data_IF_220924493719
#
_entry.id   IF_220924493719
#
_cell.length_a   1.000
_cell.length_b   1.000
_cell.length_c   1.000
_cell.angle_alpha   90.00
_cell.angle_beta   90.00
_cell.angle_gamma   90.00
#
_symmetry.space_group_name_H-M   'P 1'
#
loop_
_entity.id
_entity.type
_entity.pdbx_description
1 polymer ?
#
# COMPACT_ATOMS: atom_id res chain seq x y z
N UNK A 1 -21.45 -10.54 7.90
CA UNK A 1 -21.01 -9.65 6.32
C UNK A 1 -19.64 -9.75 6.29
N UNK A 2 -18.63 -9.54 5.26
CA UNK A 2 -17.54 -10.32 5.10
C UNK A 2 -16.39 -9.08 6.12
N UNK A 3 -15.52 -10.11 6.64
CA UNK A 3 -14.78 -9.51 7.55
C UNK A 3 -13.87 -9.15 6.67
N UNK A 4 -13.23 -7.52 6.58
CA UNK A 4 -12.45 -6.91 6.22
C UNK A 4 -11.01 -7.25 6.70
N UNK A 5 -10.41 -8.70 5.84
CA UNK A 5 -8.87 -8.87 6.56
C UNK A 5 -8.26 -7.75 5.56
N UNK A 6 -8.20 -6.37 6.16
CA UNK A 6 -6.45 -6.25 5.49
C UNK A 6 -5.44 -6.76 6.11
N UNK A 7 -5.46 -7.50 4.71
CA UNK A 7 -4.02 -8.41 4.91
C UNK A 7 -2.98 -7.18 4.32
N UNK A 8 -2.23 -7.04 5.42
CA UNK A 8 -1.05 -6.11 5.66
C UNK A 8 0.05 -7.16 4.57
N UNK A 9 0.23 -6.45 3.27
CA UNK A 9 1.48 -6.95 1.86
C UNK A 9 2.60 -6.37 2.32
N UNK A 10 3.14 -6.92 3.36
CA UNK A 10 4.49 -6.71 3.11
C UNK A 10 5.27 -5.90 1.85
N UNK A 11 5.02 -5.41 1.35
CA UNK A 11 6.06 -4.63 -0.09
C UNK A 11 7.40 -4.47 0.51
N UNK A 12 7.86 -5.38 0.44
CA UNK A 12 9.32 -5.41 0.11
C UNK A 12 10.31 -4.93 -0.85
N UNK A 13 10.19 -3.66 -1.23
CA UNK A 13 10.72 -3.33 -2.68
C UNK A 13 12.52 -3.30 -1.99
N UNK A 14 13.34 -4.60 -2.07
CA UNK A 14 14.43 -5.31 -1.45
C UNK A 14 15.54 -4.91 -2.96
N UNK A 15 14.90 -4.54 -3.65
CA UNK A 15 16.14 -4.39 -4.88
C UNK A 15 15.56 -3.10 -5.86
N UNK A 16 16.65 -2.49 -6.47
CA UNK A 16 16.63 -1.41 -7.07
C UNK A 16 16.72 0.39 -7.10
N UNK A 17 17.71 -0.17 -5.99
CA UNK A 17 18.04 1.74 -5.51
C UNK A 17 19.73 2.11 -5.75
N UNK A 18 20.26 2.92 -6.57
CA UNK A 18 21.45 3.19 -6.86
C UNK A 18 22.01 4.73 -6.09
N UNK A 19 21.55 4.80 -5.12
CA UNK A 19 22.19 6.10 -3.94
C UNK A 19 21.84 5.49 -2.91
N UNK A 20 22.64 5.51 -1.82
CA UNK A 20 22.94 4.74 -0.69
C UNK A 20 21.29 6.04 0.50
N UNK A 21 21.13 7.08 0.19
CA UNK A 21 20.36 7.89 0.87
C UNK A 21 19.07 7.54 0.57
N UNK A 22 18.19 7.92 -0.61
CA UNK A 22 17.34 7.20 -1.29
C UNK A 22 16.52 5.53 -0.59
N UNK A 23 17.83 4.93 -0.33
CA UNK A 23 17.40 3.51 -0.14
C UNK A 23 17.38 3.49 1.46
N UNK A 24 17.77 4.29 2.51
CA UNK A 24 17.53 4.24 3.99
C UNK A 24 16.27 5.23 4.41
N UNK A 25 16.14 6.09 3.51
CA UNK A 25 14.53 6.92 3.57
C UNK A 25 13.26 5.86 3.28
N UNK A 26 13.53 5.01 1.79
CA UNK A 26 12.07 4.35 2.04
C UNK A 26 12.42 3.32 3.16
N UNK A 27 13.34 3.09 3.70
CA UNK A 27 13.62 2.20 4.44
C UNK A 27 12.86 2.27 5.90
N UNK A 28 13.16 3.56 6.14
CA UNK A 28 12.17 4.61 7.25
C UNK A 28 11.00 4.33 7.32
N UNK A 29 10.71 5.07 5.76
CA UNK A 29 9.26 5.38 5.14
C UNK A 29 7.96 3.84 5.10
N UNK A 30 9.15 2.65 4.99
CA UNK A 30 8.24 1.18 5.03
C UNK A 30 8.13 0.88 6.43
N UNK A 31 9.47 0.96 7.58
CA UNK A 31 8.76 0.84 8.66
C UNK A 31 7.40 1.74 9.48
N UNK A 32 7.59 2.85 8.94
CA UNK A 32 6.50 3.82 9.43
C UNK A 32 5.04 2.91 8.95
N UNK A 33 4.79 3.14 7.42
CA UNK A 33 4.04 2.72 6.50
C UNK A 33 3.34 1.23 6.87
N UNK A 34 4.49 0.13 7.29
CA UNK A 34 4.20 -1.04 8.24
C UNK A 34 3.34 -0.59 9.65
N UNK A 35 3.77 0.10 10.47
CA UNK A 35 3.63 0.62 11.85
C UNK A 35 2.45 1.06 11.60
N UNK A 36 1.76 2.09 10.76
CA UNK A 36 0.55 2.57 10.61
C UNK A 36 -0.78 1.29 10.55
N UNK A 37 -0.21 0.67 9.23
CA UNK A 37 -0.72 -0.15 8.81
C UNK A 37 -1.64 -1.37 10.56
N UNK A 38 -0.14 -1.63 11.07
CA UNK A 38 -0.72 -2.74 11.76
C UNK A 38 -1.40 -2.38 12.82
N UNK A 39 -1.27 -0.87 13.34
CA UNK A 39 -2.35 -0.04 14.26
C UNK A 39 -3.74 0.08 13.36
N UNK A 40 -3.69 0.14 12.23
CA UNK A 40 -5.04 0.42 11.59
C UNK A 40 -5.56 -1.00 11.94
N UNK A 41 -5.13 -2.03 11.72
CA UNK A 41 -5.89 -4.09 11.66
C UNK A 41 -6.20 -3.79 13.16
N UNK A 42 -5.02 -3.37 14.11
CA UNK A 42 -5.85 -3.51 15.63
C UNK A 42 -7.11 -2.49 15.92
N UNK A 43 -7.38 -1.72 15.58
CA UNK A 43 -8.59 -0.67 15.47
C UNK A 43 -9.76 -0.93 14.94
N UNK A 44 -9.52 -1.63 13.42
CA UNK A 44 -10.69 -2.25 12.44
C UNK A 44 -11.09 -3.81 13.64
N UNK A 45 -10.04 -4.64 14.11
CA UNK A 45 -10.40 -5.56 14.56
C UNK A 45 -11.12 -5.25 16.25
N UNK A 46 -10.66 -3.98 16.57
CA UNK A 46 -11.20 -3.63 17.90
C UNK A 46 -12.75 -3.01 17.65
N UNK A 47 -12.97 -2.24 16.39
CA UNK A 47 -14.04 -1.82 16.27
C UNK A 47 -14.91 -2.82 15.54
N UNK A 48 -14.98 -3.71 15.16
CA UNK A 48 -15.27 -4.79 14.54
C UNK A 48 -16.03 -5.71 15.86
N UNK A 49 -14.88 -5.72 16.50
CA UNK A 49 -15.38 -6.41 17.68
C UNK A 49 -16.41 -5.82 18.81
N UNK A 50 -16.61 -4.48 18.74
CA UNK A 50 -17.78 -3.41 19.41
C UNK A 50 -18.64 -3.56 18.41
N UNK A 51 -19.02 -3.78 17.31
CA UNK A 51 -20.01 -4.08 16.34
C UNK A 51 -20.75 -4.77 15.85
N UNK A 52 -19.93 -6.18 17.08
CA UNK A 52 -20.69 -7.49 16.82
C UNK A 52 -22.56 -7.26 17.40
N UNK A 53 -22.99 -8.56 16.49
CA UNK A 53 -24.00 -8.49 17.26
C UNK A 53 -24.40 -9.15 18.28
N UNK A 54 -25.63 -8.41 19.19
CA UNK A 54 -25.56 -8.39 20.91
C UNK A 54 -24.22 -7.74 21.89
N UNK A 55 -23.18 -7.62 20.89
CA UNK A 55 -22.11 -6.65 22.09
C UNK A 55 -22.84 -4.99 21.56
N UNK A 56 -22.77 -4.99 20.31
CA UNK A 56 -23.46 -3.54 20.08
C UNK A 56 -24.76 -3.20 20.44
N UNK A 57 -25.70 -3.62 20.97
CA UNK A 57 -26.84 -3.54 21.56
C UNK A 57 -26.90 -3.67 23.08
N UNK A 58 -25.72 -3.87 23.65
CA UNK A 58 -25.76 -3.57 24.67
C UNK A 58 -24.68 -2.19 25.21
N UNK A 59 -23.75 -1.73 24.19
CA UNK A 59 -23.05 -0.48 24.15
C UNK A 59 -24.00 0.27 25.47
N UNK A 60 -23.33 0.95 26.28
CA UNK A 60 -23.58 2.29 26.64
C UNK A 60 -23.75 3.38 25.76
N UNK A 61 -24.52 5.01 25.62
CA UNK A 61 -23.97 6.00 24.57
C UNK A 61 -22.99 6.23 24.84
N UNK A 62 -22.23 6.25 26.27
CA UNK A 62 -21.07 6.73 26.15
C UNK A 62 -19.77 5.78 25.11
N UNK A 63 -19.95 4.30 25.56
CA UNK A 63 -19.37 3.75 24.77
C UNK A 63 -19.19 3.51 23.33
N UNK A 64 -20.26 3.80 23.24
CA UNK A 64 -20.77 4.79 21.54
C UNK A 64 -20.29 5.56 20.97
N UNK A 65 -20.01 6.71 22.10
CA UNK A 65 -19.16 7.80 21.85
C UNK A 65 -18.07 7.57 21.54
N UNK A 66 -17.53 6.78 22.94
CA UNK A 66 -15.94 6.48 22.28
C UNK A 66 -15.45 5.64 21.62
N UNK A 67 -16.00 4.43 20.80
CA UNK A 67 -15.72 4.00 19.36
C UNK A 67 -15.91 4.87 18.28
N UNK A 68 -16.97 5.94 18.42
CA UNK A 68 -17.13 6.80 17.20
C UNK A 68 -15.91 7.80 17.47
N UNK A 69 -15.42 8.22 18.60
CA UNK A 69 -13.91 8.59 18.26
C UNK A 69 -12.66 8.27 18.04
N UNK A 70 -12.89 6.32 18.36
CA UNK A 70 -11.69 5.58 17.74
C UNK A 70 -11.79 5.92 16.80
N UNK A 71 -12.99 5.31 15.97
CA UNK A 71 -13.18 5.58 14.37
C UNK A 71 -12.41 6.35 14.17
N UNK A 72 -13.13 8.02 14.07
CA UNK A 72 -12.29 8.87 13.72
C UNK A 72 -10.79 9.22 13.99
N UNK A 73 -9.77 8.48 14.58
CA UNK A 73 -8.56 8.49 14.93
C UNK A 73 -8.08 7.49 13.54
N UNK A 74 -9.23 6.38 13.46
CA UNK A 74 -8.31 5.42 12.52
C UNK A 74 -8.58 6.20 11.22
N UNK A 75 -9.41 6.84 10.81
CA UNK A 75 -9.80 7.80 9.33
C UNK A 75 -8.37 8.37 9.28
N UNK A 76 -8.23 9.15 10.31
CA UNK A 76 -6.67 10.19 10.50
C UNK A 76 -5.45 9.27 9.94
N UNK A 77 -5.58 8.00 10.69
CA UNK A 77 -4.60 7.16 10.76
C UNK A 77 -4.57 6.64 9.47
N UNK A 78 -5.62 5.96 9.19
CA UNK A 78 -5.91 5.70 7.05
C UNK A 78 -5.49 6.49 6.09
N UNK A 79 -5.54 7.60 6.39
CA UNK A 79 -4.81 8.78 5.65
C UNK A 79 -3.40 9.01 5.69
N UNK A 80 -3.01 8.84 6.72
CA UNK A 80 -1.74 9.31 6.90
C UNK A 80 -0.76 7.55 6.42
N UNK A 81 -1.54 6.72 6.01
CA UNK A 81 -1.05 5.46 5.37
C UNK A 81 -1.26 5.71 4.24
N UNK A 82 -1.99 6.12 3.65
CA UNK A 82 -2.25 6.77 1.80
C UNK A 82 -1.08 7.74 1.76
N UNK A 83 -0.96 9.11 2.12
CA UNK A 83 0.44 9.69 2.16
C UNK A 83 1.57 9.03 2.15
N UNK A 84 1.72 7.83 3.60
CA UNK A 84 3.20 7.17 3.40
C UNK A 84 3.16 6.58 1.91
N UNK A 85 1.97 5.32 1.21
CA UNK A 85 2.36 4.91 0.13
C UNK A 85 2.44 5.83 -0.95
N UNK A 86 2.41 6.98 -1.43
CA UNK A 86 2.50 8.00 -2.14
C UNK A 86 4.10 8.29 -2.00
N UNK A 87 4.19 8.62 -0.66
CA UNK A 87 5.80 9.06 -0.72
C UNK A 87 6.80 8.71 -1.18
N UNK A 88 6.37 6.88 -0.57
CA UNK A 88 7.51 5.30 -0.41
C UNK A 88 7.73 5.68 -2.65
N UNK A 89 6.13 5.95 -3.14
CA UNK A 89 5.94 5.50 -4.81
C UNK A 89 6.76 6.81 -5.31
N UNK A 90 7.02 7.93 -4.91
CA UNK A 90 7.27 8.81 -5.31
C UNK A 90 9.39 8.81 -4.90
N UNK A 91 9.37 8.14 -4.10
CA UNK A 91 10.81 7.77 -3.88
C UNK A 91 11.48 6.66 -4.68
N UNK A 92 10.49 6.07 -4.86
CA UNK A 92 10.81 4.55 -5.64
C UNK A 92 11.13 4.72 -7.30
N UNK A 93 10.16 5.65 -7.72
CA UNK A 93 9.87 6.05 -9.76
C UNK A 93 11.38 6.54 -9.71
N UNK A 94 12.01 7.43 -9.54
CA UNK A 94 13.15 7.81 -10.13
C UNK A 94 13.88 6.82 -10.13
N UNK A 95 14.29 5.51 -9.41
CA UNK A 95 15.48 4.94 -9.07
C UNK A 95 14.42 3.45 -10.41
N UNK A 96 13.91 3.40 -10.75
CA UNK A 96 13.32 2.52 -11.89
C UNK A 96 13.72 2.41 -13.07
N UNK A 97 14.43 1.98 -13.71
CA UNK A 97 14.51 1.88 -15.45
C UNK A 97 13.33 2.55 -16.20
N UNK A 98 14.06 2.93 -17.31
CA UNK A 98 12.88 3.65 -18.18
C UNK A 98 11.20 3.21 -18.05
N UNK A 99 11.43 2.13 -18.99
CA UNK A 99 10.59 1.15 -19.02
C UNK A 99 9.24 0.98 -17.67
N UNK A 100 10.32 0.60 -16.37
CA UNK A 100 9.15 0.28 -15.38
C UNK A 100 9.08 1.76 -14.75
N UNK A 101 9.60 2.76 -14.90
CA UNK A 101 9.19 3.80 -14.56
C UNK A 101 7.97 4.35 -15.43
N UNK A 102 7.87 4.39 -16.77
CA UNK A 102 6.88 4.61 -17.46
C UNK A 102 5.59 4.08 -17.16
N UNK A 103 6.12 2.44 -16.66
CA UNK A 103 4.64 1.70 -16.54
C UNK A 103 4.14 1.97 -15.38
N UNK A 104 4.73 1.94 -14.28
CA UNK A 104 4.50 2.93 -12.85
C UNK A 104 3.81 3.70 -12.84
N UNK A 105 4.16 5.06 -13.87
CA UNK A 105 3.55 6.15 -13.91
C UNK A 105 1.92 6.42 -14.88
N UNK A 106 1.88 4.87 -15.80
CA UNK A 106 1.05 4.70 -16.44
C UNK A 106 -0.34 4.12 -15.76
N UNK A 107 -0.18 3.23 -14.67
CA UNK A 107 -1.26 2.40 -13.81
C UNK A 107 -1.40 3.11 -12.76
N UNK A 108 -3.00 3.12 -12.76
CA UNK A 108 -3.65 3.49 -11.47
C UNK A 108 -3.20 2.99 -10.09
N UNK A 109 -3.29 3.41 -9.04
CA UNK A 109 -2.93 2.90 -7.85
C UNK A 109 -3.87 1.99 -7.32
N UNK A 110 -3.44 1.10 -6.87
CA UNK A 110 -4.62 0.23 -6.41
C UNK A 110 -4.05 -0.25 -4.64
N UNK A 111 -4.89 -1.13 -4.53
CA UNK A 111 -4.29 -2.12 -3.52
C UNK A 111 -2.72 -2.39 -3.11
N UNK A 112 -1.91 -2.42 -4.41
CA UNK A 112 -0.72 -2.35 -3.97
C UNK A 112 -0.14 -1.11 -4.16
N UNK A 113 1.41 -0.92 -4.41
CA UNK A 113 2.25 0.59 -4.47
C UNK A 113 2.41 0.58 -5.55
N UNK A 114 2.07 -0.59 -6.66
CA UNK A 114 2.54 0.36 -7.93
C UNK A 114 1.19 -0.42 -8.95
N UNK A 115 -0.21 -0.90 -8.19
CA UNK A 115 -0.95 -1.65 -9.30
C UNK A 115 -0.84 -3.05 -9.39
N UNK A 116 -1.75 -3.92 -9.30
CA UNK A 116 -2.21 -5.09 -9.78
C UNK A 116 -1.25 -5.75 -10.60
N UNK A 117 -1.45 -4.46 -11.83
CA UNK A 117 -1.09 -4.80 -13.37
C UNK A 117 0.28 -4.38 -13.34
N UNK A 118 0.97 -4.10 -12.14
CA UNK A 118 2.37 -3.58 -12.77
C UNK A 118 3.41 -4.93 -13.24
N UNK A 119 3.24 -6.12 -12.74
CA UNK A 119 3.86 -7.32 -13.16
C UNK A 119 3.50 -7.92 -14.32
N UNK A 120 2.29 -7.59 -14.73
CA UNK A 120 1.81 -8.09 -15.99
C UNK A 120 2.42 -7.22 -17.01
N UNK A 121 1.80 -5.20 -16.72
CA UNK A 121 2.43 -4.84 -18.02
C UNK A 121 3.64 -4.88 -18.19
N UNK A 122 4.70 -5.41 -17.10
CA UNK A 122 6.26 -5.34 -17.28
C UNK A 122 6.67 -6.33 -17.99
N UNK A 123 5.95 -7.91 -17.94
CA UNK A 123 6.25 -8.45 -18.90
C UNK A 123 5.77 -8.65 -20.43
N UNK A 124 4.63 -8.00 -20.64
CA UNK A 124 4.37 -7.51 -21.48
C UNK A 124 5.12 -6.44 -22.46
N UNK A 125 5.90 -5.17 -21.83
CA UNK A 125 7.20 -4.32 -21.97
C UNK A 125 8.68 -5.32 -22.34
N UNK A 126 8.57 -6.37 -21.53
CA UNK A 126 9.71 -7.02 -21.68
C UNK A 126 9.77 -8.14 -23.11
N UNK A 127 7.97 -8.62 -23.03
CA UNK A 127 8.19 -9.45 -24.13
C UNK A 127 8.02 -8.41 -25.94
N UNK A 128 7.81 -7.40 -25.74
CA UNK A 128 7.69 -6.66 -26.87
C UNK A 128 9.07 -5.92 -27.17
N UNK A 129 9.93 -5.85 -25.82
CA UNK A 129 11.45 -5.26 -26.36
C UNK A 129 12.27 -6.09 -26.79
N UNK A 130 12.00 -7.73 -26.22
CA UNK A 130 12.80 -8.98 -27.08
C UNK A 130 12.22 -9.25 -28.69
N UNK A 131 10.64 -9.06 -29.19
CA UNK A 131 10.60 -8.97 -30.07
C UNK A 131 10.73 -7.57 -31.16
N UNK A 132 11.05 -6.84 -31.07
CA UNK A 132 11.85 -5.75 -31.05
C UNK A 132 13.22 -6.05 -31.54
N UNK A 133 13.96 -6.61 -31.07
CA UNK A 133 15.45 -6.94 -30.93
C UNK A 133 15.77 -8.12 -32.01
N UNK A 134 14.57 -8.87 -32.61
CA UNK A 134 14.40 -9.74 -32.76
C UNK A 134 14.49 -9.95 -34.52
N UNK A 135 13.39 -8.48 -34.75
CA UNK A 135 13.45 -7.85 -36.21
C UNK A 135 14.50 -7.31 -36.27
N UNK A 136 15.64 -5.96 -35.57
CA UNK A 136 16.21 -5.51 -35.42
C UNK A 136 17.64 -6.70 -36.47
N UNK A 137 17.78 -8.15 -35.95
CA UNK A 137 18.69 -9.07 -36.22
C UNK A 137 18.47 -9.76 -37.55
N UNK A 138 17.36 -9.46 -38.28
CA UNK A 138 16.73 -9.95 -39.34
C UNK A 138 17.44 -8.40 -40.38
#
# INVERSE_FOLDING_TARGET
MAGIAFHVAHIGVKYVFRTGSVVKDNEYNAKNHDQVGIALCALGEAISDFLRPGTEESLSPEACLAVSKVNEGAKILADLFYRLSLTRRAQIIPALNLNAKNTAEAIPVDDLLFGSDFGEQMKKVAAMEKSSKEIIKT
#
